data_IF_995214490064
#
_entry.id   IF_995214490064
#
_cell.length_a   1.000
_cell.length_b   1.000
_cell.length_c   1.000
_cell.angle_alpha   90.00
_cell.angle_beta   90.00
_cell.angle_gamma   90.00
#
_symmetry.space_group_name_H-M   'P 1'
#
loop_
_entity.id
_entity.type
_entity.pdbx_description
1 polymer ?
#
# COMPACT_ATOMS: atom_id res chain seq x y z
N UNK A 1 -16.52 -22.54 24.54
CA UNK A 1 -16.69 -23.16 23.71
C UNK A 1 -15.86 -21.87 22.55
N UNK A 2 -14.18 -21.61 22.19
CA UNK A 2 -13.96 -20.52 21.85
C UNK A 2 -13.89 -20.33 20.28
N UNK A 3 -14.98 -18.88 19.74
CA UNK A 3 -14.81 -18.76 18.25
C UNK A 3 -13.70 -18.47 17.66
N UNK A 4 -12.93 -19.40 17.39
CA UNK A 4 -11.84 -19.18 16.72
C UNK A 4 -12.15 -18.35 15.03
N UNK A 5 -11.78 -16.58 15.48
CA UNK A 5 -11.50 -15.62 14.67
C UNK A 5 -11.18 -16.27 13.65
N UNK A 6 -12.06 -16.71 12.72
CA UNK A 6 -11.97 -16.66 10.97
C UNK A 6 -12.30 -15.50 10.22
N UNK A 7 -10.91 -14.21 10.79
CA UNK A 7 -10.91 -13.43 9.76
C UNK A 7 -9.67 -14.06 9.43
N UNK A 8 -10.09 -14.78 8.59
CA UNK A 8 -8.55 -14.88 7.11
C UNK A 8 -9.29 -13.75 6.43
N UNK A 9 -8.47 -12.68 6.80
CA UNK A 9 -7.99 -11.77 6.10
C UNK A 9 -7.86 -12.02 4.94
N UNK A 10 -7.75 -11.76 3.70
CA UNK A 10 -7.50 -12.70 2.22
C UNK A 10 -5.97 -11.97 2.30
N UNK A 11 -5.06 -12.90 2.26
CA UNK A 11 -3.82 -12.15 2.04
C UNK A 11 -2.97 -11.50 1.11
N UNK A 12 -3.09 -10.39 1.05
CA UNK A 12 -2.88 -9.59 -0.03
C UNK A 12 -1.32 -10.52 -1.07
N UNK A 13 -1.96 -10.31 -2.17
CA UNK A 13 -1.06 -11.54 -3.00
C UNK A 13 0.43 -10.90 -2.77
N UNK A 14 1.30 -11.29 -3.68
CA UNK A 14 2.75 -10.57 -3.06
C UNK A 14 4.19 -11.04 -2.63
N UNK A 15 4.96 -10.56 -3.07
CA UNK A 15 6.35 -11.16 -2.47
C UNK A 15 7.01 -9.56 -1.84
N UNK A 16 8.02 -10.29 -1.13
CA UNK A 16 8.95 -9.61 0.37
C UNK A 16 10.28 -9.69 -0.16
N UNK A 17 11.26 -8.95 -0.02
CA UNK A 17 13.02 -8.60 0.26
C UNK A 17 13.34 -8.33 1.65
N UNK A 18 14.79 -8.03 1.68
CA UNK A 18 15.25 -7.50 2.56
C UNK A 18 14.97 -6.11 2.64
N UNK A 19 14.68 -5.48 1.21
CA UNK A 19 14.38 -4.00 1.16
C UNK A 19 12.98 -3.75 0.53
N UNK A 20 12.47 -4.67 0.05
CA UNK A 20 11.33 -4.30 -1.01
C UNK A 20 10.43 -5.39 -0.23
N UNK A 21 9.05 -4.45 -0.26
CA UNK A 21 7.31 -4.97 -0.21
C UNK A 21 6.88 -4.74 -1.05
N UNK A 22 6.00 -6.00 -1.38
CA UNK A 22 4.92 -5.57 -2.44
C UNK A 22 3.77 -6.51 -2.13
N UNK A 23 2.61 -5.71 -1.95
CA UNK A 23 1.17 -6.29 -2.05
C UNK A 23 0.15 -5.67 -3.04
N UNK A 24 -0.49 -6.65 -3.21
CA UNK A 24 -1.68 -6.38 -4.68
C UNK A 24 -2.99 -6.89 -3.91
N UNK A 25 -3.74 -5.84 -3.69
CA UNK A 25 -5.07 -5.82 -3.77
C UNK A 25 -5.99 -5.75 -4.68
N UNK A 26 -7.29 -6.94 -4.66
CA UNK A 26 -8.09 -6.44 -5.48
C UNK A 26 -8.97 -5.55 -5.36
N UNK A 27 -9.85 -5.43 -6.37
CA UNK A 27 -10.82 -4.10 -6.58
C UNK A 27 -11.93 -4.88 -5.78
N UNK A 28 -13.18 -4.44 -4.74
CA UNK A 28 -12.82 -2.59 -4.60
C UNK A 28 -12.17 -2.39 -3.63
N UNK A 29 -10.79 -2.87 -2.72
CA UNK A 29 -10.16 -2.20 -1.77
C UNK A 29 -10.04 -0.58 -2.23
N UNK A 30 -10.08 0.09 -1.07
CA UNK A 30 -9.74 1.68 -0.90
C UNK A 30 -8.41 1.64 -0.90
N UNK A 31 -7.48 2.88 -1.91
CA UNK A 31 -6.29 3.28 -1.64
C UNK A 31 -5.84 3.41 -0.81
N UNK A 32 -6.29 4.27 -0.08
CA UNK A 32 -6.12 4.55 2.12
C UNK A 32 -5.65 3.08 2.75
N UNK A 33 -6.49 2.55 2.60
CA UNK A 33 -6.43 1.07 2.87
C UNK A 33 -5.13 0.16 2.52
N UNK A 34 -4.91 0.24 1.50
CA UNK A 34 -4.31 -0.87 0.66
C UNK A 34 -2.56 0.23 1.05
N UNK A 35 -2.82 1.11 0.82
CA UNK A 35 -1.43 1.84 1.26
C UNK A 35 -0.98 1.88 2.95
N UNK A 36 -2.31 2.05 3.81
CA UNK A 36 -2.09 2.29 5.00
C UNK A 36 -1.71 0.57 5.42
N UNK A 37 -2.08 -0.37 4.89
CA UNK A 37 -2.07 -1.70 5.30
C UNK A 37 -0.21 -2.15 5.53
N UNK A 38 -0.05 -1.74 3.70
CA UNK A 38 1.16 -2.26 3.22
C UNK A 38 2.38 -1.48 3.94
N UNK A 39 1.96 -0.25 4.55
CA UNK A 39 3.01 0.70 5.29
C UNK A 39 3.25 0.00 6.65
N UNK A 40 2.08 -0.02 7.24
CA UNK A 40 2.38 -0.95 8.76
C UNK A 40 2.97 -2.38 8.75
N UNK A 41 2.59 -2.92 7.90
CA UNK A 41 3.70 -4.09 7.24
C UNK A 41 4.96 -3.87 7.41
N UNK A 42 5.32 -3.03 6.36
CA UNK A 42 6.48 -2.75 6.20
C UNK A 42 7.32 -2.29 7.65
N UNK A 43 6.71 -1.45 8.63
CA UNK A 43 6.86 -0.54 9.63
C UNK A 43 7.44 -2.16 10.58
N UNK A 44 6.80 -3.33 10.61
CA UNK A 44 6.56 -4.30 11.50
C UNK A 44 8.06 -4.56 11.03
N UNK A 45 8.19 -4.95 10.28
CA UNK A 45 9.18 -6.03 9.49
C UNK A 45 10.72 -5.17 9.27
N UNK A 46 10.45 -3.54 9.34
CA UNK A 46 11.43 -2.73 8.94
C UNK A 46 11.50 -2.14 10.43
N UNK A 47 12.58 -2.55 11.73
CA UNK A 47 12.88 -1.80 12.77
C UNK A 47 12.99 -0.24 13.00
N UNK A 48 13.31 0.30 11.77
CA UNK A 48 13.93 1.38 11.39
C UNK A 48 12.91 2.45 11.12
N UNK A 49 11.77 2.15 10.36
CA UNK A 49 10.23 2.78 10.40
C UNK A 49 9.48 3.13 11.59
N UNK A 50 9.45 1.73 12.77
CA UNK A 50 8.66 1.72 13.94
C UNK A 50 8.65 2.81 14.82
N UNK A 51 9.66 3.56 14.38
CA UNK A 51 10.30 4.40 15.65
C UNK A 51 9.85 5.98 14.91
N UNK A 52 9.13 6.04 13.95
CA UNK A 52 8.34 7.04 13.23
C UNK A 52 6.67 7.40 13.14
N UNK A 53 6.08 8.26 13.46
CA UNK A 53 5.01 8.69 13.40
C UNK A 53 3.85 7.96 11.90
N UNK A 54 2.80 7.44 12.78
CA UNK A 54 1.78 6.92 11.71
C UNK A 54 1.66 7.86 10.56
N UNK A 55 1.65 7.38 9.08
CA UNK A 55 1.66 7.57 7.41
C UNK A 55 0.60 8.73 7.80
N UNK A 56 -0.57 8.39 8.37
CA UNK A 56 -1.68 9.61 7.99
C UNK A 56 -1.31 10.99 8.89
N UNK A 57 -0.37 11.23 10.19
CA UNK A 57 0.31 12.12 9.83
C UNK A 57 1.07 12.80 8.80
N UNK A 58 1.59 12.26 7.80
CA UNK A 58 2.74 12.61 6.99
C UNK A 58 1.50 12.73 5.20
N UNK A 59 0.58 12.04 5.00
CA UNK A 59 0.17 12.18 3.89
C UNK A 59 -1.37 12.17 4.17
N UNK A 60 -2.32 12.88 3.55
CA UNK A 60 -3.49 12.70 3.45
C UNK A 60 -3.97 11.74 2.43
N UNK A 61 -4.35 10.50 3.51
CA UNK A 61 -4.63 9.26 2.98
C UNK A 61 -6.22 9.06 1.56
N UNK A 62 -6.85 10.30 2.53
CA UNK A 62 -8.12 10.50 1.94
C UNK A 62 -8.10 11.25 0.26
N UNK A 63 -6.87 11.78 0.45
CA UNK A 63 -6.36 12.32 -0.79
C UNK A 63 -6.31 11.56 -1.47
N UNK A 64 -5.41 10.33 -0.99
CA UNK A 64 -4.57 9.36 -2.20
C UNK A 64 -6.14 8.69 -3.19
N UNK A 65 -6.70 8.62 -2.45
CA UNK A 65 -8.44 7.82 -3.06
C UNK A 65 -8.73 8.42 -4.09
N UNK A 66 -8.74 9.94 -4.11
CA UNK A 66 -8.55 10.85 -4.88
C UNK A 66 -7.74 11.46 -5.79
N UNK A 67 -6.60 10.50 -5.96
CA UNK A 67 -5.62 10.85 -7.05
C UNK A 67 -6.08 9.78 -8.09
N UNK A 68 -6.39 9.12 -7.80
CA UNK A 68 -6.97 7.48 -8.67
C UNK A 68 -8.22 7.64 -9.04
N UNK A 69 -8.66 8.76 -9.66
CA UNK A 69 -10.37 8.74 -10.61
C UNK A 69 -10.46 7.60 -11.39
N UNK A 70 -11.61 6.92 -10.96
CA UNK A 70 -11.86 5.92 -11.89
C UNK A 70 -12.20 6.17 -13.91
N UNK A 71 -11.74 7.41 -13.66
CA UNK A 71 -11.91 7.93 -15.57
C UNK A 71 -10.28 7.60 -15.81
N UNK A 72 -8.81 7.05 -14.73
CA UNK A 72 -7.82 7.18 -15.09
C UNK A 72 -8.06 5.09 -16.19
N UNK A 73 -8.64 4.94 -16.01
CA UNK A 73 -8.97 3.39 -16.39
C UNK A 73 -9.24 3.51 -17.89
N UNK A 74 -9.34 4.74 -19.00
CA UNK A 74 -9.20 4.72 -20.65
C UNK A 74 -8.25 3.90 -20.71
N UNK A 75 -8.48 3.19 -21.99
CA UNK A 75 -7.80 2.30 -22.55
C UNK A 75 -5.85 2.85 -22.66
N UNK A 76 -5.40 3.98 -22.51
CA UNK A 76 -3.89 3.95 -22.41
C UNK A 76 -3.81 3.11 -21.90
N UNK A 77 -1.95 2.59 -22.64
CA UNK A 77 -1.15 1.85 -21.95
C UNK A 77 -0.59 1.99 -20.80
N UNK A 78 -1.04 2.58 -19.91
CA UNK A 78 -0.33 3.51 -19.04
C UNK A 78 -1.04 3.25 -17.55
N UNK A 79 -0.64 2.53 -16.49
CA UNK A 79 -1.25 2.26 -15.33
C UNK A 79 -1.03 3.94 -14.37
N UNK A 80 -2.16 4.21 -13.89
CA UNK A 80 -2.07 5.54 -12.97
C UNK A 80 -1.18 4.91 -11.92
N UNK A 81 -0.50 6.02 -11.55
CA UNK A 81 0.69 5.97 -10.42
C UNK A 81 1.09 6.96 -9.61
N UNK A 82 1.34 6.79 -8.68
CA UNK A 82 1.52 8.08 -7.58
C UNK A 82 3.12 7.40 -6.82
N UNK A 83 3.56 8.18 -6.72
CA UNK A 83 5.61 7.67 -5.88
C UNK A 83 4.94 8.65 -4.74
N UNK A 84 5.80 8.82 -3.65
CA UNK A 84 5.78 9.73 -2.72
C UNK A 84 6.86 8.68 -1.72
N UNK A 85 7.91 9.59 -0.75
CA UNK A 85 8.53 9.40 0.78
C UNK A 85 7.84 9.49 1.36
N UNK A 86 7.80 7.92 2.44
CA UNK A 86 7.27 7.75 3.78
C UNK A 86 8.56 7.17 4.29
N UNK A 87 8.97 7.87 5.47
CA UNK A 87 9.84 7.08 6.61
C UNK A 87 11.45 7.01 5.55
N UNK A 88 12.08 7.48 4.60
CA UNK A 88 13.23 6.89 4.10
C UNK A 88 12.87 5.93 3.39
N UNK A 89 11.87 5.65 2.89
CA UNK A 89 10.84 4.78 2.03
C UNK A 89 10.76 5.18 1.16
N UNK A 90 10.49 4.79 -0.55
CA UNK A 90 9.60 5.09 -1.35
C UNK A 90 8.78 3.86 -1.49
N UNK A 91 7.83 4.54 -1.46
CA UNK A 91 5.98 4.32 -1.90
C UNK A 91 5.78 4.24 -2.90
N UNK A 92 5.27 3.21 -4.24
CA UNK A 92 4.97 3.47 -5.41
C UNK A 92 3.12 2.46 -5.16
N UNK A 93 2.55 3.82 -6.11
CA UNK A 93 0.92 2.85 -6.07
C UNK A 93 0.65 2.78 -7.20
N UNK A 94 -0.06 1.92 -7.75
CA UNK A 94 -0.11 1.58 -9.38
C UNK A 94 -1.61 0.75 -8.80
N UNK A 95 -2.69 1.35 -9.75
CA UNK A 95 -3.75 1.46 -10.33
C UNK A 95 -4.22 1.09 -11.22
N UNK A 96 -4.88 -0.19 -10.85
CA UNK A 96 -5.50 -0.91 -12.38
C UNK A 96 -6.46 -2.20 -11.79
N UNK A 97 -6.50 -2.93 -12.40
CA UNK A 97 -7.48 -4.41 -12.03
C UNK A 97 -6.92 -4.52 -10.81
N UNK A 98 -5.76 -4.37 -10.04
CA UNK A 98 -5.26 -4.53 -8.85
C UNK A 98 -4.28 -3.04 -8.44
N UNK A 99 -4.72 -2.66 -7.12
CA UNK A 99 -4.22 -1.81 -6.48
C UNK A 99 -2.89 -2.49 -5.94
N UNK A 100 -1.63 -2.09 -6.63
CA UNK A 100 -0.25 -2.42 -6.40
C UNK A 100 0.31 -2.00 -5.30
N UNK A 101 0.69 -1.86 -3.73
CA UNK A 101 1.43 -0.86 -3.26
C UNK A 101 2.94 -1.65 -3.17
N UNK A 102 4.20 -0.64 -3.51
CA UNK A 102 5.34 -1.41 -3.12
C UNK A 102 6.10 0.18 -2.03
N UNK A 103 6.74 -0.73 -1.51
CA UNK A 103 7.59 0.23 -0.39
C UNK A 103 8.90 -0.57 -0.78
N UNK A 104 9.84 0.12 -1.05
CA UNK A 104 11.35 0.15 -1.39
C UNK A 104 12.40 0.77 0.04
N UNK A 105 13.00 0.49 0.76
CA UNK A 105 14.22 1.29 1.90
C UNK A 105 15.08 1.10 0.74
N UNK A 106 16.32 2.18 1.03
CA UNK A 106 17.33 2.19 0.66
C UNK A 106 17.49 2.85 -0.76
N UNK A 107 16.60 3.35 -1.42
CA UNK A 107 16.39 3.78 -2.75
C UNK A 107 17.09 5.27 -3.12
#
# INVERSE_FOLDING_TARGET
MSERQRTSSERAQGWETDTKLVREFPRPVSVADAVTSTVSEAAASWPRLSETPPLSQFVDVEKLNGLFKTKATDDSRWLPSAVFRFQGCRVTVLYGRYIRVMIEQNF
#
